data_IF_795302893556
#
_entry.id   IF_795302893556
#
_cell.length_a   1.000
_cell.length_b   1.000
_cell.length_c   1.000
_cell.angle_alpha   90.00
_cell.angle_beta   90.00
_cell.angle_gamma   90.00
#
_symmetry.space_group_name_H-M   'P 1'
#
loop_
_entity.id
_entity.type
_entity.pdbx_description
1 polymer ?
#
# COMPACT_ATOMS: atom_id res chain seq x y z
N UNK A 1 -14.44 2.07 5.19
CA UNK A 1 -14.57 1.78 3.77
C UNK A 1 -14.32 0.75 3.46
N UNK A 2 -15.49 0.69 2.48
CA UNK A 2 -15.55 -0.82 2.01
C UNK A 2 -14.84 -0.67 0.39
N UNK A 3 -13.98 -1.16 -0.10
CA UNK A 3 -13.98 -1.06 -1.50
C UNK A 3 -14.57 -2.09 -1.56
N UNK A 4 -14.73 -1.79 -3.40
CA UNK A 4 -15.82 -2.68 -4.47
C UNK A 4 -14.60 -3.49 -5.52
N UNK A 5 -14.63 -4.68 -4.99
CA UNK A 5 -13.94 -5.80 -5.75
C UNK A 5 -14.83 -6.60 -6.96
N UNK A 6 -14.19 -6.05 -8.17
CA UNK A 6 -14.41 -7.06 -9.75
C UNK A 6 -14.84 -8.29 -9.03
N UNK A 7 -15.95 -8.96 -9.34
CA UNK A 7 -16.52 -10.18 -9.38
C UNK A 7 -16.81 -10.80 -7.92
N UNK A 8 -17.15 -9.58 -7.31
CA UNK A 8 -17.78 -9.57 -5.54
C UNK A 8 -18.58 -8.94 -5.67
N UNK A 9 -18.18 -7.46 -5.66
CA UNK A 9 -18.71 -6.22 -5.23
C UNK A 9 -18.37 -5.55 -3.77
N UNK A 10 -19.34 -5.01 -3.08
CA UNK A 10 -18.40 -4.63 -1.92
C UNK A 10 -18.29 -5.24 -0.73
N UNK A 11 -16.76 -5.21 -0.37
CA UNK A 11 -16.14 -6.08 0.69
C UNK A 11 -17.54 -5.93 1.74
N UNK A 12 -17.64 -7.10 2.63
CA UNK A 12 -18.17 -7.12 3.92
C UNK A 12 -18.17 -6.07 4.91
N UNK A 13 -18.91 -5.88 5.71
CA UNK A 13 -18.33 -4.89 7.14
C UNK A 13 -17.12 -5.24 7.80
N UNK A 14 -16.99 -6.82 8.10
CA UNK A 14 -16.64 -7.57 8.81
C UNK A 14 -15.12 -7.81 7.94
N UNK A 15 -14.84 -7.37 7.15
CA UNK A 15 -13.31 -7.17 6.68
C UNK A 15 -12.90 -5.79 6.89
N UNK A 16 -11.52 -6.23 7.71
CA UNK A 16 -10.94 -5.09 8.40
C UNK A 16 -9.87 -4.38 7.37
N UNK A 17 -10.51 -2.93 6.93
CA UNK A 17 -9.52 -1.98 6.35
C UNK A 17 -8.87 -1.47 7.33
N UNK A 18 -8.14 -0.17 6.49
CA UNK A 18 -8.01 0.68 7.51
C UNK A 18 -8.52 2.01 7.74
N UNK A 19 -8.75 2.13 8.91
CA UNK A 19 -9.60 3.71 9.37
C UNK A 19 -8.66 4.66 8.62
N UNK A 20 -9.16 5.52 8.03
CA UNK A 20 -8.62 6.80 7.21
C UNK A 20 -9.62 8.14 8.14
N UNK A 21 -9.05 8.97 8.78
CA UNK A 21 -9.59 10.16 9.08
C UNK A 21 -10.24 11.03 7.70
N UNK A 22 -11.59 11.14 8.04
CA UNK A 22 -12.65 12.00 6.58
C UNK A 22 -13.06 12.88 7.22
N UNK A 23 -13.56 13.29 7.98
CA UNK A 23 -14.42 14.64 9.09
C UNK A 23 -13.49 15.41 10.10
N UNK A 24 -13.10 16.12 9.28
CA UNK A 24 -12.64 17.40 10.34
C UNK A 24 -13.44 18.29 10.95
N UNK A 25 -13.16 19.08 11.87
CA UNK A 25 -13.85 20.70 12.47
C UNK A 25 -13.42 21.55 11.66
N UNK A 26 -13.58 22.71 11.09
CA UNK A 26 -13.07 23.60 10.15
C UNK A 26 -11.75 24.12 11.47
N UNK A 27 -11.16 24.33 11.01
CA UNK A 27 -9.67 24.71 11.58
C UNK A 27 -9.42 24.04 13.07
N UNK A 28 -9.63 22.48 12.65
CA UNK A 28 -8.92 21.59 13.67
C UNK A 28 -7.78 20.51 12.99
N UNK A 29 -7.49 20.63 12.03
CA UNK A 29 -6.63 19.72 11.44
C UNK A 29 -5.86 20.46 10.48
N UNK A 30 -4.92 19.81 10.10
CA UNK A 30 -4.31 20.58 8.73
C UNK A 30 -3.13 18.92 8.12
N UNK A 31 -3.49 19.17 7.26
CA UNK A 31 -2.11 18.11 6.21
C UNK A 31 -1.02 18.13 6.33
N UNK A 32 -0.59 16.84 6.48
CA UNK A 32 0.83 16.93 6.66
C UNK A 32 1.84 16.60 4.84
N UNK A 33 2.09 18.04 4.72
CA UNK A 33 2.49 17.47 3.42
C UNK A 33 4.01 17.42 3.31
N UNK A 34 4.56 16.74 4.69
CA UNK A 34 5.99 15.89 4.87
C UNK A 34 5.90 14.70 3.62
N UNK A 35 4.95 13.72 3.66
CA UNK A 35 4.37 12.80 3.47
C UNK A 35 4.47 12.96 1.68
N UNK A 36 4.81 11.98 0.95
CA UNK A 36 4.78 11.83 -0.35
C UNK A 36 3.94 11.21 -1.04
N UNK A 37 3.41 10.09 -0.33
CA UNK A 37 2.52 9.18 -0.22
C UNK A 37 1.49 9.30 1.03
N UNK A 38 0.23 9.68 0.95
CA UNK A 38 -0.63 8.95 1.42
C UNK A 38 -0.57 10.38 2.60
N UNK A 39 -0.94 11.50 2.21
CA UNK A 39 -1.24 12.71 3.01
C UNK A 39 -2.01 12.51 3.50
N UNK A 40 -2.27 12.61 4.95
CA UNK A 40 -2.38 12.27 6.15
C UNK A 40 -3.25 13.89 6.70
N UNK A 41 -4.31 13.76 7.52
CA UNK A 41 -4.68 14.87 8.30
C UNK A 41 -4.26 14.51 9.54
N UNK A 42 -3.65 15.47 10.00
CA UNK A 42 -3.09 15.68 11.27
C UNK A 42 -4.33 16.40 12.41
N UNK A 43 -4.92 15.45 12.83
CA UNK A 43 -5.97 16.53 13.75
C UNK A 43 -5.36 17.26 14.81
N UNK A 44 -6.13 18.50 15.66
CA UNK A 44 -5.75 19.15 16.36
C UNK A 44 -6.54 18.55 17.55
N UNK A 45 -6.62 18.03 18.53
CA UNK A 45 -7.67 16.88 19.70
C UNK A 45 -8.11 15.88 19.44
N UNK A 46 -8.46 14.91 19.84
CA UNK A 46 -9.17 13.82 19.88
C UNK A 46 -9.59 13.18 18.28
N UNK A 47 -9.36 12.07 18.19
CA UNK A 47 -10.08 11.47 17.12
C UNK A 47 -11.20 10.34 17.30
N UNK A 48 -12.00 10.90 17.31
CA UNK A 48 -13.58 9.29 17.41
C UNK A 48 -13.71 9.20 16.00
N UNK A 49 -14.44 7.74 16.32
CA UNK A 49 -14.49 6.86 15.53
C UNK A 49 -15.79 6.94 15.19
N UNK A 50 -16.69 6.69 13.67
CA UNK A 50 -18.06 6.92 13.09
C UNK A 50 -18.06 5.33 13.75
N UNK A 51 -18.94 5.21 14.72
CA UNK A 51 -19.83 3.73 14.86
C UNK A 51 -20.78 3.41 13.84
N UNK A 52 -21.90 3.93 12.65
CA UNK A 52 -22.50 3.96 12.32
C UNK A 52 -21.88 4.13 10.99
N UNK A 53 -22.34 3.77 9.81
CA UNK A 53 -22.42 3.57 8.16
C UNK A 53 -20.93 3.34 7.65
N UNK A 54 -20.98 2.88 6.56
CA UNK A 54 -19.80 2.71 5.89
C UNK A 54 -19.44 3.35 4.80
N UNK A 55 -18.41 4.00 4.41
CA UNK A 55 -18.18 4.48 3.32
C UNK A 55 -17.55 3.71 1.84
N UNK A 56 -18.65 3.57 0.89
CA UNK A 56 -18.46 2.88 -0.08
C UNK A 56 -17.46 3.56 -0.88
N UNK A 57 -16.45 2.59 -1.35
CA UNK A 57 -15.25 3.10 -2.17
C UNK A 57 -15.57 2.84 -3.65
N UNK A 58 -16.39 2.92 -4.61
CA UNK A 58 -16.56 1.96 -5.63
C UNK A 58 -15.38 2.99 -6.79
N UNK A 59 -14.44 2.28 -6.50
CA UNK A 59 -13.12 2.14 -7.61
C UNK A 59 -12.53 0.58 -8.53
N UNK A 60 -13.80 0.65 -9.34
CA UNK A 60 -13.08 -1.11 -9.98
C UNK A 60 -12.17 -1.21 -11.01
N UNK A 61 -11.17 -1.43 -10.45
CA UNK A 61 -9.40 -1.20 -11.22
C UNK A 61 -9.82 -2.60 -12.05
N UNK A 62 -9.28 -2.92 -13.05
CA UNK A 62 -9.00 -3.93 -14.36
C UNK A 62 -7.66 -4.37 -13.51
N UNK A 63 -7.25 -5.64 -13.84
CA UNK A 63 -6.17 -6.00 -13.09
C UNK A 63 -4.66 -5.42 -13.89
N UNK A 64 -4.78 -4.88 -15.28
CA UNK A 64 -3.96 -4.16 -16.17
C UNK A 64 -3.56 -2.44 -14.81
N UNK A 65 -4.67 -1.90 -14.57
CA UNK A 65 -4.63 -0.50 -13.72
C UNK A 65 -3.85 -0.74 -12.75
N UNK A 66 -4.35 -1.82 -11.90
CA UNK A 66 -4.13 -2.37 -10.73
C UNK A 66 -2.79 -2.40 -10.48
N UNK A 67 -2.36 -3.72 -11.20
CA UNK A 67 -0.75 -3.77 -11.46
C UNK A 67 0.24 -2.23 -11.75
N UNK A 68 -0.06 -1.88 -12.39
CA UNK A 68 0.27 -0.21 -13.24
C UNK A 68 0.32 1.19 -11.99
N UNK A 69 -0.71 1.00 -11.33
CA UNK A 69 -1.05 1.86 -9.49
C UNK A 69 0.03 0.96 -8.79
N UNK A 70 0.01 -0.31 -8.37
CA UNK A 70 1.21 -0.92 -7.60
C UNK A 70 2.23 -0.99 -8.34
N UNK A 71 2.82 -0.88 -8.94
CA UNK A 71 4.02 -0.49 -9.34
C UNK A 71 4.23 0.99 -9.11
N UNK A 72 3.60 1.83 -9.27
CA UNK A 72 3.92 3.22 -8.90
C UNK A 72 4.12 3.24 -7.40
N UNK A 73 3.18 3.23 -6.93
CA UNK A 73 2.92 3.39 -5.06
C UNK A 73 4.45 2.45 -4.58
N UNK A 74 4.96 1.59 -5.27
CA UNK A 74 5.60 0.96 -4.49
C UNK A 74 7.02 1.59 -4.97
N UNK A 75 7.18 1.99 -5.79
CA UNK A 75 8.18 3.25 -6.73
C UNK A 75 8.26 4.11 -5.34
N UNK A 76 6.90 4.64 -5.01
CA UNK A 76 7.16 6.02 -4.39
C UNK A 76 7.63 5.63 -2.91
N UNK A 77 7.16 4.22 -2.86
CA UNK A 77 7.14 3.96 -1.22
C UNK A 77 8.71 3.56 -0.73
N UNK A 78 9.46 3.03 -2.28
CA UNK A 78 10.64 2.37 -2.38
C UNK A 78 11.65 3.91 -1.96
N UNK A 79 11.65 4.83 -2.64
CA UNK A 79 12.41 6.18 -2.58
C UNK A 79 12.15 6.33 -1.25
N UNK A 80 10.76 6.67 -0.44
CA UNK A 80 10.87 7.46 0.68
C UNK A 80 11.41 6.34 2.05
N UNK A 81 11.70 5.28 1.80
CA UNK A 81 11.87 4.17 2.49
C UNK A 81 13.94 4.83 2.31
N UNK A 82 14.67 4.30 0.89
CA UNK A 82 15.69 5.24 0.92
C UNK A 82 16.21 6.12 1.39
N UNK A 83 15.10 7.54 0.96
CA UNK A 83 15.27 8.32 1.36
C UNK A 83 15.53 8.52 3.05
N UNK A 84 14.78 7.72 4.01
CA UNK A 84 14.23 7.65 5.13
C UNK A 84 15.96 6.85 5.96
N UNK A 85 16.77 6.24 5.16
CA UNK A 85 18.53 5.83 5.65
C UNK A 85 17.56 4.04 5.92
N UNK A 86 16.63 3.18 5.43
CA UNK A 86 16.79 2.55 5.52
C UNK A 86 17.26 1.21 4.33
N UNK A 87 18.38 0.27 5.09
CA UNK A 87 18.75 -0.67 4.13
C UNK A 87 17.88 -1.73 3.49
N UNK A 88 18.54 -2.39 2.78
CA UNK A 88 17.71 -3.37 2.14
C UNK A 88 18.14 -4.82 2.93
N UNK A 89 17.28 -6.10 3.13
CA UNK A 89 17.15 -7.00 4.10
C UNK A 89 16.83 -8.13 3.51
N UNK A 90 17.69 -8.88 3.04
CA UNK A 90 17.52 -9.93 2.02
C UNK A 90 15.72 -10.85 2.67
N UNK A 91 16.03 -11.23 3.81
CA UNK A 91 14.66 -11.85 4.45
C UNK A 91 13.53 -10.95 4.16
N UNK A 92 13.65 -9.73 4.20
CA UNK A 92 12.02 -9.16 3.49
C UNK A 92 11.96 -9.41 2.32
N UNK A 93 12.39 -9.83 1.24
CA UNK A 93 12.05 -10.02 0.22
C UNK A 93 11.76 -11.58 0.11
N UNK A 94 11.97 -11.80 1.18
CA UNK A 94 11.13 -13.77 0.78
C UNK A 94 9.92 -13.25 1.79
N UNK A 95 10.02 -13.14 2.76
CA UNK A 95 9.06 -13.23 4.40
C UNK A 95 8.13 -12.20 3.65
N UNK A 96 8.06 -11.34 3.62
CA UNK A 96 7.47 -9.58 3.68
C UNK A 96 6.11 -9.71 2.78
N UNK A 97 6.47 -10.86 1.73
CA UNK A 97 5.03 -10.74 0.36
C UNK A 97 4.38 -11.76 0.93
N UNK A 98 4.64 -13.15 1.67
CA UNK A 98 3.67 -14.04 2.35
C UNK A 98 3.20 -13.58 3.22
N UNK A 99 3.96 -12.79 4.60
CA UNK A 99 3.69 -12.33 5.12
C UNK A 99 2.30 -11.34 4.86
N UNK A 100 2.40 -10.64 4.07
CA UNK A 100 1.47 -9.50 4.11
C UNK A 100 0.19 -9.95 3.05
N UNK A 101 -0.10 -11.00 2.24
CA UNK A 101 -1.06 -12.08 1.76
C UNK A 101 -2.05 -12.51 2.93
N UNK A 102 -0.77 -13.31 3.62
CA UNK A 102 -1.90 -13.93 4.97
C UNK A 102 -2.39 -12.69 5.93
N UNK A 103 -1.68 -11.71 5.89
CA UNK A 103 -2.60 -10.77 6.91
C UNK A 103 -3.55 -10.52 5.95
N UNK A 104 -3.79 -9.88 4.87
CA UNK A 104 -4.43 -9.36 4.37
C UNK A 104 -5.97 -10.48 4.13
N UNK A 105 -5.05 -11.56 3.53
CA UNK A 105 -6.17 -12.93 3.38
C UNK A 105 -6.79 -13.16 4.31
N UNK A 106 -6.04 -13.54 5.65
CA UNK A 106 -6.97 -14.18 7.38
C UNK A 106 -7.59 -12.78 7.81
N UNK A 107 -6.43 -12.37 8.43
CA UNK A 107 -6.32 -11.05 9.70
C UNK A 107 -7.37 -10.26 9.13
N UNK A 108 -7.68 -9.69 8.09
CA UNK A 108 -8.27 -8.69 7.29
C UNK A 108 -9.62 -9.16 6.67
N UNK A 109 -9.06 -10.51 6.67
CA UNK A 109 -10.64 -11.37 6.72
C UNK A 109 -11.13 -11.08 5.06
N UNK A 110 -10.34 -10.84 4.16
CA UNK A 110 -10.81 -11.07 2.36
C UNK A 110 -10.82 -12.35 1.77
N UNK A 111 -10.71 -13.69 2.44
CA UNK A 111 -11.50 -14.94 2.48
C UNK A 111 -12.82 -14.87 2.28
N UNK A 112 -13.44 -14.02 2.52
CA UNK A 112 -14.65 -13.73 2.91
C UNK A 112 -15.53 -13.15 1.75
N UNK A 113 -14.57 -12.70 0.59
CA UNK A 113 -14.70 -12.52 -0.91
C UNK A 113 -14.42 -13.36 -1.64
N UNK A 114 -14.47 -14.77 -1.39
CA UNK A 114 -14.08 -15.48 -2.61
C UNK A 114 -12.47 -15.41 -2.74
N UNK A 115 -12.52 -15.70 -4.37
CA UNK A 115 -11.82 -15.49 -5.29
C UNK A 115 -11.38 -13.88 -5.75
N UNK A 116 -12.27 -13.07 -5.64
CA UNK A 116 -11.77 -11.60 -5.70
C UNK A 116 -10.90 -10.86 -4.76
N UNK A 117 -11.14 -11.71 -3.75
CA UNK A 117 -10.20 -11.33 -2.20
C UNK A 117 -9.01 -11.94 -1.93
N UNK A 118 -8.71 -13.10 -2.74
CA UNK A 118 -7.55 -13.86 -3.07
C UNK A 118 -6.81 -12.84 -3.91
N UNK A 119 -7.39 -12.79 -5.43
CA UNK A 119 -6.82 -11.92 -5.49
C UNK A 119 -6.02 -10.33 -5.55
N UNK A 120 -7.01 -9.99 -5.04
CA UNK A 120 -7.10 -8.33 -3.70
C UNK A 120 -5.28 -8.47 -2.78
N UNK A 121 -5.76 -9.88 -2.07
CA UNK A 121 -4.58 -10.14 -1.19
C UNK A 121 -3.07 -10.97 -1.84
N UNK A 122 -2.94 -11.12 -3.20
CA UNK A 122 -1.95 -11.67 -3.68
C UNK A 122 -1.66 -10.05 -4.41
N UNK A 123 -2.37 -9.15 -5.11
CA UNK A 123 -1.42 -8.23 -5.68
C UNK A 123 -1.43 -7.35 -4.14
N UNK A 124 -1.97 -7.34 -3.08
CA UNK A 124 -1.03 -6.74 -1.88
C UNK A 124 0.01 -7.30 -1.95
N UNK A 125 0.56 -8.19 -1.92
CA UNK A 125 1.92 -9.39 -1.93
C UNK A 125 3.02 -8.85 -2.93
N UNK A 126 2.80 -8.34 -3.89
CA UNK A 126 3.33 -8.07 -5.08
C UNK A 126 3.44 -6.65 -4.79
N UNK A 127 2.67 -6.12 -5.05
CA UNK A 127 3.36 -4.87 -4.21
C UNK A 127 4.53 -4.50 -3.06
N UNK A 128 3.72 -5.92 -2.05
CA UNK A 128 5.41 -5.41 -0.90
C UNK A 128 6.52 -6.38 -1.50
N UNK A 129 6.36 -7.47 -2.20
CA UNK A 129 7.75 -7.91 -2.67
C UNK A 129 8.41 -6.53 -3.63
N UNK A 130 7.49 -6.04 -4.70
CA UNK A 130 7.87 -4.68 -5.62
C UNK A 130 8.52 -3.72 -5.03
N UNK A 131 8.08 -3.62 -3.68
CA UNK A 131 8.25 -2.55 -2.86
C UNK A 131 10.36 -3.16 -1.89
N UNK A 132 10.16 -3.63 -1.59
CA UNK A 132 11.97 -4.50 -0.87
C UNK A 132 12.41 -4.49 -2.31
N UNK A 133 12.09 -5.63 -3.26
CA UNK A 133 13.24 -5.40 -4.76
C UNK A 133 13.81 -4.17 -4.82
N UNK A 134 12.89 -3.34 -4.93
CA UNK A 134 13.38 -1.76 -5.83
C UNK A 134 13.74 -1.09 -4.64
N UNK A 135 13.87 -1.31 -3.31
CA UNK A 135 14.85 -1.10 -2.21
C UNK A 135 16.62 -1.05 -2.65
N UNK A 136 16.35 -2.70 -2.72
CA UNK A 136 17.36 -3.57 -3.37
C UNK A 136 18.13 -2.73 -4.32
N UNK A 137 17.71 -2.80 -5.40
CA UNK A 137 17.94 -2.08 -6.31
C UNK A 137 18.88 -0.96 -6.25
N UNK A 138 17.74 0.28 -5.49
CA UNK A 138 18.52 1.04 -5.81
C UNK A 138 19.93 1.60 -4.55
N UNK A 139 20.22 0.47 -3.89
CA UNK A 139 21.21 0.76 -2.97
C UNK A 139 22.19 0.27 -3.56
N UNK A 140 21.61 -1.47 -4.59
CA UNK A 140 22.72 -2.05 -5.59
C UNK A 140 23.39 -0.66 -6.83
N UNK A 141 22.35 -0.25 -7.04
CA UNK A 141 23.13 1.06 -8.24
C UNK A 141 23.72 2.12 -7.35
N UNK A 142 23.40 2.60 -6.49
CA UNK A 142 24.37 3.30 -5.49
C UNK A 142 25.76 3.05 -5.11
N UNK A 143 25.65 1.73 -5.24
CA UNK A 143 27.01 1.12 -4.60
C UNK A 143 28.12 0.30 -5.50
N UNK A 144 27.03 0.60 -7.03
CA UNK A 144 27.99 0.38 -8.62
C UNK A 144 28.05 1.53 -9.55
N UNK A 145 28.37 3.01 -9.26
CA UNK A 145 27.86 4.25 -9.97
C UNK A 145 27.84 3.97 -11.47
N UNK A 146 28.86 3.18 -12.20
CA UNK A 146 29.44 3.12 -13.27
C UNK A 146 28.80 2.11 -14.03
N UNK A 147 27.54 2.18 -14.15
CA UNK A 147 26.88 1.11 -15.01
C UNK A 147 26.47 1.75 -16.21
N UNK A 148 26.28 2.94 -16.04
CA UNK A 148 26.07 4.05 -17.07
C UNK A 148 27.46 3.83 -18.21
N UNK A 149 28.45 3.12 -17.61
CA UNK A 149 29.93 3.53 -18.67
C UNK A 149 29.47 1.84 -18.86
N UNK A 150 28.93 0.86 -18.72
CA UNK A 150 28.90 -0.89 -19.11
C UNK A 150 28.17 -0.80 -20.67
N UNK A 151 27.10 0.40 -20.36
CA UNK A 151 26.26 -0.08 -21.85
C UNK A 151 26.58 1.03 -22.66
N UNK A 152 27.74 1.20 -22.30
CA UNK A 152 28.22 2.66 -23.85
C UNK A 152 28.97 1.76 -24.53
N UNK A 153 29.10 0.97 -24.52
CA UNK A 153 30.24 -0.65 -25.40
C UNK A 153 29.40 -1.72 -25.95
#
# INVERSE_FOLDING_TARGET
RRPYLIGYGYTPENVRERRNLRLIRRGKGRYDLSQKVHEGIVPEGNVGNARTGSLLHFRPLVMDEQILKENKYSTLKADQQVESGKRPRFYKLIFTPPIYFLRLYFRNGLWRCGLSGFIEAMTGAVYAFLTAAKIYQRHALKARPNVDDALSH
#
